data_IF_209659805995
#
_entry.id   IF_209659805995
#
_cell.length_a   1.000
_cell.length_b   1.000
_cell.length_c   1.000
_cell.angle_alpha   90.00
_cell.angle_beta   90.00
_cell.angle_gamma   90.00
#
_symmetry.space_group_name_H-M   'P 1'
#
loop_
_entity.id
_entity.type
_entity.pdbx_description
1 polymer ?
#
# COMPACT_ATOMS: atom_id res chain seq x y z
N UNK A 1 5.09 18.09 15.25
CA UNK A 1 4.92 18.47 13.90
C UNK A 1 5.53 17.46 13.00
N UNK A 2 5.16 16.26 12.59
CA UNK A 2 5.87 15.45 11.70
C UNK A 2 5.30 15.48 10.38
N UNK A 3 6.00 15.98 9.08
CA UNK A 3 6.16 15.75 7.63
C UNK A 3 6.64 14.16 7.28
N UNK A 4 5.81 13.39 7.15
CA UNK A 4 6.20 12.09 6.32
C UNK A 4 6.59 12.58 4.63
N UNK A 5 8.03 12.59 5.04
CA UNK A 5 8.81 12.93 4.01
C UNK A 5 7.71 11.85 2.40
N UNK A 6 7.23 12.43 1.76
CA UNK A 6 6.58 11.98 0.16
C UNK A 6 7.93 10.85 0.07
N UNK A 7 7.07 9.40 -0.42
CA UNK A 7 7.95 8.20 -1.10
C UNK A 7 8.57 8.80 -2.16
N UNK A 8 10.32 8.63 -1.67
CA UNK A 8 11.03 9.18 -2.44
C UNK A 8 10.61 8.61 -4.43
N UNK A 9 10.61 9.18 -5.17
CA UNK A 9 10.94 8.66 -6.87
C UNK A 9 11.83 7.77 -6.07
N UNK A 10 11.71 6.84 -6.68
CA UNK A 10 12.42 5.29 -6.24
C UNK A 10 12.31 4.24 -7.70
N UNK A 11 13.18 5.07 -8.48
CA UNK A 11 13.50 4.04 -9.77
C UNK A 11 14.36 2.68 -9.40
N UNK A 12 13.45 1.73 -10.39
CA UNK A 12 14.42 0.31 -9.99
C UNK A 12 14.73 -0.12 -11.37
N UNK A 13 15.89 0.06 -11.22
CA UNK A 13 17.08 -0.49 -12.45
C UNK A 13 17.39 -1.96 -12.80
N UNK A 14 16.75 -2.89 -13.66
CA UNK A 14 16.77 -3.82 -13.86
C UNK A 14 17.91 -4.33 -15.41
N UNK A 15 18.70 -5.05 -15.11
CA UNK A 15 19.58 -5.22 -16.23
C UNK A 15 19.02 -7.05 -16.73
N UNK A 16 18.22 -6.82 -18.22
CA UNK A 16 18.09 -8.53 -18.22
C UNK A 16 19.01 -8.49 -19.39
N UNK A 17 18.91 -9.97 -19.55
CA UNK A 17 20.45 -10.79 -20.69
C UNK A 17 19.43 -10.30 -21.83
N UNK A 18 20.54 -10.66 -23.39
CA UNK A 18 20.07 -10.14 -24.09
C UNK A 18 19.11 -11.28 -24.77
N UNK A 19 19.45 -12.64 -24.07
CA UNK A 19 18.61 -13.56 -24.48
C UNK A 19 17.10 -13.47 -24.10
N UNK A 20 16.94 -12.89 -23.44
CA UNK A 20 15.80 -12.71 -22.82
C UNK A 20 14.94 -12.06 -23.39
N UNK A 21 13.78 -12.59 -23.53
CA UNK A 21 12.32 -11.73 -23.96
C UNK A 21 11.27 -11.38 -23.18
N UNK A 22 11.58 -11.63 -22.19
CA UNK A 22 10.35 -11.12 -20.87
C UNK A 22 11.15 -11.82 -19.86
N UNK A 23 10.56 -10.68 -18.55
CA UNK A 23 11.24 -10.72 -17.66
C UNK A 23 10.04 -10.26 -16.50
N UNK A 24 9.38 -10.65 -15.23
CA UNK A 24 8.78 -10.57 -14.16
C UNK A 24 9.43 -9.76 -13.00
N UNK A 25 8.60 -8.05 -12.83
CA UNK A 25 9.09 -7.43 -12.48
C UNK A 25 8.10 -8.02 -10.56
N UNK A 26 9.21 -8.02 -9.75
CA UNK A 26 8.94 -8.13 -8.29
C UNK A 26 9.08 -7.53 -7.36
N UNK A 27 8.51 -7.35 -6.29
CA UNK A 27 8.83 -6.22 -5.03
C UNK A 27 8.14 -5.01 -5.35
N UNK A 28 7.13 -4.79 -6.33
CA UNK A 28 6.70 -3.66 -6.26
C UNK A 28 5.80 -3.55 -4.95
N UNK A 29 4.97 -2.41 -4.79
CA UNK A 29 4.45 -1.64 -3.91
C UNK A 29 2.90 -2.41 -4.41
N UNK A 30 2.01 -2.48 -3.44
CA UNK A 30 0.72 -2.75 -3.54
C UNK A 30 -0.13 -1.61 -3.93
N UNK A 31 -1.07 -1.84 -5.05
CA UNK A 31 -2.00 -0.58 -5.29
C UNK A 31 -1.35 0.76 -5.72
N UNK A 32 -0.05 0.63 -6.62
CA UNK A 32 0.51 1.84 -6.74
C UNK A 32 0.83 2.12 -8.21
N UNK A 33 0.95 3.42 -8.57
CA UNK A 33 1.59 3.42 -10.11
C UNK A 33 2.82 3.55 -9.93
N UNK A 34 3.31 3.15 -11.81
CA UNK A 34 4.54 2.43 -11.98
C UNK A 34 4.51 3.00 -13.15
N UNK A 35 5.80 4.07 -13.46
CA UNK A 35 6.27 3.90 -15.16
C UNK A 35 7.55 3.57 -15.39
N UNK A 36 7.22 2.65 -16.36
CA UNK A 36 8.13 1.47 -17.30
C UNK A 36 9.04 1.64 -18.26
N UNK A 37 10.20 1.97 -18.72
CA UNK A 37 10.47 1.87 -19.97
C UNK A 37 11.73 1.02 -20.07
N UNK A 38 11.99 1.03 -21.32
CA UNK A 38 13.63 -0.06 -21.71
C UNK A 38 14.48 0.74 -22.16
N UNK A 39 15.96 0.34 -22.34
CA UNK A 39 16.81 0.85 -23.05
C UNK A 39 17.56 -0.30 -23.40
N UNK A 40 18.04 -0.37 -24.66
CA UNK A 40 18.87 -1.37 -24.99
C UNK A 40 20.28 -0.84 -24.42
N UNK A 41 21.25 -1.59 -23.80
CA UNK A 41 22.74 -1.56 -23.69
C UNK A 41 23.71 -2.18 -24.59
N UNK A 42 24.66 -2.05 -25.21
CA UNK A 42 25.61 -2.20 -25.78
C UNK A 42 27.18 -1.67 -25.03
N UNK A 43 28.36 -2.15 -26.31
CA UNK A 43 29.55 -1.89 -25.62
C UNK A 43 29.89 -0.11 -25.55
N UNK A 44 29.03 0.22 -26.49
CA UNK A 44 29.66 1.88 -26.69
C UNK A 44 28.66 2.38 -25.20
N UNK A 45 27.38 2.14 -25.27
CA UNK A 45 26.82 2.48 -23.94
C UNK A 45 25.04 2.31 -24.10
N UNK A 46 24.56 3.01 -23.28
CA UNK A 46 23.00 3.22 -22.68
C UNK A 46 22.29 3.71 -24.30
N UNK A 47 21.38 2.92 -24.74
CA UNK A 47 20.89 3.81 -26.11
C UNK A 47 19.40 4.19 -25.62
N UNK A 48 18.87 4.64 -26.54
CA UNK A 48 17.43 5.54 -26.46
C UNK A 48 16.38 4.67 -25.76
N UNK A 49 15.60 5.34 -24.84
CA UNK A 49 14.84 4.36 -24.15
C UNK A 49 13.08 4.32 -24.60
N UNK A 50 12.68 3.17 -24.87
CA UNK A 50 11.58 3.10 -25.21
C UNK A 50 10.17 4.12 -24.72
N UNK A 51 8.99 4.08 -25.27
CA UNK A 51 8.15 4.95 -24.99
C UNK A 51 7.63 4.71 -23.49
N UNK A 52 7.29 5.03 -22.27
CA UNK A 52 6.75 5.13 -21.31
C UNK A 52 5.58 4.26 -21.27
N UNK A 53 5.69 2.93 -20.65
CA UNK A 53 4.54 2.24 -20.22
C UNK A 53 3.43 2.59 -18.67
N UNK A 54 2.96 2.90 -18.45
CA UNK A 54 2.66 3.37 -17.24
C UNK A 54 1.11 2.12 -16.85
N UNK A 55 1.55 1.56 -15.57
CA UNK A 55 1.11 0.56 -15.43
C UNK A 55 0.09 0.52 -13.53
N UNK A 56 -0.58 -0.03 -13.06
CA UNK A 56 -0.82 -0.13 -11.79
C UNK A 56 -0.75 -1.59 -10.87
N UNK A 57 -0.10 -1.76 -10.03
CA UNK A 57 -0.41 -3.22 -9.39
C UNK A 57 -1.59 -3.47 -8.72
N UNK A 58 -1.66 -4.85 -8.67
CA UNK A 58 -3.11 -4.88 -8.30
C UNK A 58 -3.58 -4.59 -6.41
N UNK A 59 -4.75 -4.90 -6.75
CA UNK A 59 -5.20 -4.30 -4.78
C UNK A 59 -5.02 -5.58 -4.26
N UNK A 60 -4.75 -5.54 -2.35
CA UNK A 60 -4.91 -6.37 -2.21
C UNK A 60 -5.73 -6.41 -0.36
N UNK A 61 -5.94 -7.87 0.34
CA UNK A 61 -6.23 -7.02 1.40
C UNK A 61 -5.56 -6.14 2.39
N UNK A 62 -6.28 -4.99 3.29
CA UNK A 62 -5.34 -4.55 4.17
C UNK A 62 -4.57 -5.27 4.91
N UNK A 63 -3.32 -4.59 5.34
CA UNK A 63 -2.14 -5.30 6.23
C UNK A 63 -2.64 -4.98 7.26
N UNK A 64 -3.53 -4.20 7.99
CA UNK A 64 -3.72 -3.87 9.06
C UNK A 64 -4.87 -3.57 9.62
N UNK A 65 -5.40 -3.58 10.74
CA UNK A 65 -6.70 -2.76 11.66
C UNK A 65 -6.11 -1.44 11.54
N UNK A 66 -7.43 -0.38 11.41
CA UNK A 66 -6.95 0.92 12.27
C UNK A 66 -6.77 1.09 13.40
N UNK A 67 -5.70 2.17 13.59
CA UNK A 67 -5.12 2.08 15.05
C UNK A 67 -6.71 2.76 15.66
N UNK A 68 -7.27 1.88 17.20
CA UNK A 68 -8.72 2.70 17.69
C UNK A 68 -7.84 3.33 19.21
N UNK A 69 -7.70 4.55 19.11
CA UNK A 69 -7.28 5.05 20.11
C UNK A 69 -8.27 5.04 21.96
N UNK A 70 -7.65 4.02 22.51
CA UNK A 70 -8.63 3.60 23.46
C UNK A 70 -9.31 4.93 24.46
N UNK A 71 -8.58 6.09 24.42
CA UNK A 71 -8.69 7.38 25.16
C UNK A 71 -10.10 8.14 24.55
N UNK A 72 -10.18 7.71 23.20
CA UNK A 72 -11.33 8.39 22.31
C UNK A 72 -12.52 7.09 22.53
N UNK A 73 -12.58 6.04 23.03
CA UNK A 73 -13.78 5.16 23.17
C UNK A 73 -14.43 5.78 24.45
N UNK A 74 -16.01 6.03 24.26
CA UNK A 74 -16.74 6.16 25.71
C UNK A 74 -18.18 6.11 25.66
N UNK A 75 -18.41 5.78 26.86
CA UNK A 75 -19.49 5.79 27.13
C UNK A 75 -20.43 6.87 26.58
N UNK A 76 -21.63 6.81 26.15
CA UNK A 76 -22.82 7.88 25.66
C UNK A 76 -23.68 7.51 26.64
N UNK A 77 -24.05 6.39 26.77
CA UNK A 77 -25.47 5.86 27.97
C UNK A 77 -24.84 4.37 28.28
N UNK A 78 -26.05 3.69 29.22
CA UNK A 78 -25.85 2.52 29.61
C UNK A 78 -25.90 1.28 28.24
N UNK A 79 -26.26 2.00 26.93
CA UNK A 79 -26.51 1.21 25.91
C UNK A 79 -25.76 1.79 24.56
N UNK A 80 -25.10 2.82 25.10
CA UNK A 80 -24.79 3.56 23.48
C UNK A 80 -23.08 3.51 23.89
N UNK A 81 -22.37 3.49 23.29
CA UNK A 81 -20.67 3.61 22.81
C UNK A 81 -20.45 4.10 21.98
N UNK A 82 -19.67 4.85 21.65
CA UNK A 82 -18.87 5.74 20.98
C UNK A 82 -17.46 5.28 20.73
N UNK A 83 -17.20 5.07 19.54
CA UNK A 83 -15.79 4.19 19.07
C UNK A 83 -15.26 5.21 17.98
N UNK A 84 -14.13 5.62 17.75
CA UNK A 84 -13.41 6.14 16.75
C UNK A 84 -12.35 5.19 16.25
N UNK A 85 -11.55 5.91 15.15
CA UNK A 85 -10.29 5.52 14.67
C UNK A 85 -9.92 6.33 13.63
N UNK A 86 -8.41 6.28 13.38
CA UNK A 86 -8.07 7.01 12.54
C UNK A 86 -7.91 6.51 11.15
N UNK A 87 -8.24 7.18 9.84
CA UNK A 87 -8.38 6.42 8.81
C UNK A 87 -7.16 5.62 7.86
N UNK A 88 -7.30 4.13 7.53
CA UNK A 88 -5.94 3.50 7.82
C UNK A 88 -5.07 4.07 6.41
N UNK A 89 -4.21 4.23 6.96
CA UNK A 89 -2.83 4.99 6.09
C UNK A 89 -3.03 4.45 4.65
N UNK A 90 -3.42 4.86 3.34
CA UNK A 90 -3.08 4.10 2.02
C UNK A 90 -1.78 2.73 1.77
N UNK A 91 -0.60 3.01 1.98
CA UNK A 91 0.31 1.86 2.47
C UNK A 91 -0.15 0.64 2.99
N UNK A 92 -1.27 0.93 3.49
CA UNK A 92 -1.23 0.08 4.30
C UNK A 92 -2.84 -1.27 4.24
N UNK A 93 -3.68 -0.09 3.34
CA UNK A 93 -5.00 -0.25 2.57
C UNK A 93 -4.54 -0.92 1.47
N UNK A 94 -3.83 -0.64 0.58
CA UNK A 94 -3.37 -2.07 -0.47
C UNK A 94 -4.28 -1.94 -1.46
N UNK A 95 -5.20 -0.96 -1.63
CA UNK A 95 -6.52 -1.01 -2.16
C UNK A 95 -7.04 -0.05 -1.83
N UNK A 96 -8.53 0.12 -2.63
CA UNK A 96 -9.56 1.16 -2.15
C UNK A 96 -10.22 0.90 -1.35
N UNK A 97 -10.03 1.48 -0.39
CA UNK A 97 -11.12 1.11 1.09
C UNK A 97 -12.57 1.20 1.21
N UNK A 98 -12.90 -0.38 1.38
CA UNK A 98 -14.58 -0.37 0.84
C UNK A 98 -15.29 0.07 2.17
N UNK A 99 -14.70 0.16 3.35
CA UNK A 99 -15.29 0.00 5.01
C UNK A 99 -15.01 -0.57 5.78
N UNK A 100 -15.42 -0.40 6.81
CA UNK A 100 -15.24 -0.98 8.08
C UNK A 100 -16.15 -2.18 9.12
N UNK A 101 -15.55 -3.09 9.61
CA UNK A 101 -16.36 -4.48 9.93
C UNK A 101 -15.48 -3.85 11.74
N UNK A 102 -16.98 -3.84 12.32
CA UNK A 102 -16.75 -3.76 13.78
C UNK A 102 -17.33 -4.85 14.86
N UNK A 103 -16.39 -5.31 15.74
CA UNK A 103 -17.47 -6.64 16.17
C UNK A 103 -17.26 -6.20 17.59
N UNK A 104 -18.01 -6.20 18.82
CA UNK A 104 -18.04 -6.40 20.08
C UNK A 104 -18.39 -7.87 21.07
N UNK A 105 -17.99 -7.83 22.02
CA UNK A 105 -18.12 -8.76 22.66
C UNK A 105 -18.76 -8.19 24.25
N UNK A 106 -19.83 -8.63 24.71
CA UNK A 106 -20.37 -8.19 26.12
C UNK A 106 -19.21 -9.09 27.41
N UNK A 107 -18.95 -8.82 28.47
CA UNK A 107 -17.57 -9.52 29.07
C UNK A 107 -18.54 -10.53 29.88
N UNK A 108 -18.70 -11.51 30.08
CA UNK A 108 -18.84 -12.65 30.45
C UNK A 108 -17.87 -12.70 32.06
N UNK A 109 -18.12 -12.80 33.22
CA UNK A 109 -17.21 -13.66 34.24
C UNK A 109 -17.96 -14.93 34.28
N UNK A 110 -16.80 -15.90 34.71
CA UNK A 110 -16.71 -17.10 34.78
C UNK A 110 -17.59 -17.30 36.51
N UNK A 111 -18.65 -17.79 36.05
CA UNK A 111 -19.67 -18.35 37.06
C UNK A 111 -18.98 -19.20 37.66
#
# INVERSE_FOLDING_TARGET
MNFTRAEANFTKVIIIPPDVINHHVTGLMKYTRYVISLAAVNEIGLGVSSDDVIVWTEEDVPSRAPNVNISQIYYTSSTKIRVHWEPLPQRFAHGRLLGYRVEYRGWKQGT
#
